data_IF_553832312330
#
_entry.id   IF_553832312330
#
_cell.length_a   1.000
_cell.length_b   1.000
_cell.length_c   1.000
_cell.angle_alpha   90.00
_cell.angle_beta   90.00
_cell.angle_gamma   90.00
#
_symmetry.space_group_name_H-M   'P 1'
#
loop_
_entity.id
_entity.type
_entity.pdbx_description
1 polymer ?
#
# COMPACT_ATOMS: atom_id res chain seq x y z
N UNK A 1 61.23 -2.16 -43.17
CA UNK A 1 59.74 -2.37 -43.50
C UNK A 1 58.94 -2.25 -42.34
N UNK A 2 57.92 -1.51 -41.65
CA UNK A 2 57.76 -0.90 -40.62
C UNK A 2 57.00 -1.53 -39.81
N UNK A 3 57.21 -1.40 -38.19
CA UNK A 3 56.48 -0.31 -37.72
C UNK A 3 55.06 -0.73 -37.88
N UNK A 4 53.96 -0.86 -36.69
CA UNK A 4 53.53 -0.08 -35.52
C UNK A 4 53.07 -0.36 -35.02
N UNK A 5 52.86 -0.36 -33.39
CA UNK A 5 51.64 0.27 -32.40
C UNK A 5 50.66 -1.13 -32.35
N UNK A 6 50.34 -0.81 -30.57
CA UNK A 6 50.87 0.05 -29.32
C UNK A 6 50.64 -0.82 -28.45
N UNK A 7 51.12 -0.63 -26.95
CA UNK A 7 51.44 0.40 -26.26
C UNK A 7 50.42 0.56 -25.04
N UNK A 8 50.81 0.23 -23.59
CA UNK A 8 50.60 0.63 -22.32
C UNK A 8 49.34 0.76 -21.76
N UNK A 9 49.29 0.18 -20.55
CA UNK A 9 49.60 0.00 -18.91
C UNK A 9 49.39 0.87 -18.14
N UNK A 10 48.56 0.08 -17.37
CA UNK A 10 48.98 1.29 -15.51
C UNK A 10 48.51 -0.11 -14.54
N UNK A 11 49.79 -0.64 -13.92
CA UNK A 11 49.68 -1.35 -12.80
C UNK A 11 49.48 -0.27 -11.67
N UNK A 12 49.51 -0.44 -10.64
CA UNK A 12 49.63 -0.13 -9.78
C UNK A 12 48.51 -0.77 -7.94
N UNK A 13 49.03 -1.79 -7.88
CA UNK A 13 48.41 -2.61 -6.62
C UNK A 13 49.65 -1.82 -4.85
N UNK A 14 48.80 -1.81 -4.31
CA UNK A 14 49.14 -1.05 -2.78
C UNK A 14 48.37 -1.67 -2.20
N UNK A 15 48.71 -2.84 -1.08
CA UNK A 15 48.26 -3.73 0.17
C UNK A 15 49.19 -2.83 1.10
N UNK A 16 47.97 -2.56 1.99
CA UNK A 16 48.55 -1.79 3.40
C UNK A 16 47.45 -2.25 4.82
N UNK A 17 48.46 -3.83 5.25
CA UNK A 17 47.63 -4.22 6.80
C UNK A 17 48.61 -3.11 7.62
N UNK A 18 47.33 -2.92 8.20
CA UNK A 18 47.82 -2.08 9.79
C UNK A 18 46.66 -2.67 10.58
N UNK A 19 47.04 -3.64 11.63
CA UNK A 19 46.59 -4.51 13.10
C UNK A 19 46.49 -3.42 13.69
N UNK A 20 44.75 -3.10 14.25
CA UNK A 20 44.55 -2.02 15.43
C UNK A 20 43.21 -2.87 16.30
N UNK A 21 43.69 -3.65 17.16
CA UNK A 21 42.33 -4.39 18.32
C UNK A 21 41.22 -3.17 18.68
N UNK A 22 39.90 -3.52 18.21
CA UNK A 22 39.16 -2.91 18.51
C UNK A 22 37.79 -3.96 18.23
N UNK A 23 37.05 -4.25 18.99
CA UNK A 23 35.59 -4.97 19.28
C UNK A 23 34.94 -4.13 19.07
N UNK A 24 34.67 -4.44 16.98
CA UNK A 24 33.78 -4.26 16.52
C UNK A 24 32.03 -5.16 16.27
N UNK A 25 31.17 -5.07 17.40
CA UNK A 25 30.63 -5.97 17.14
C UNK A 25 29.60 -5.80 15.75
N UNK A 26 29.27 -6.98 15.29
CA UNK A 26 28.40 -7.38 14.05
C UNK A 26 27.50 -7.13 14.36
N UNK A 27 26.83 -5.41 14.60
CA UNK A 27 25.63 -5.21 14.60
C UNK A 27 24.86 -5.63 13.36
N UNK A 28 24.15 -7.17 13.35
CA UNK A 28 23.04 -7.65 12.47
C UNK A 28 22.56 -5.96 11.96
N UNK A 29 22.56 -5.72 10.70
CA UNK A 29 22.24 -4.68 10.18
C UNK A 29 20.55 -5.34 10.16
N UNK A 30 19.66 -4.75 10.98
CA UNK A 30 18.68 -4.92 10.14
C UNK A 30 17.70 -4.76 8.82
N UNK A 31 17.32 -5.66 8.29
CA UNK A 31 16.90 -5.09 6.75
C UNK A 31 16.39 -3.28 6.92
N UNK A 32 16.74 -2.58 6.59
CA UNK A 32 16.40 -1.15 6.50
C UNK A 32 15.25 -1.53 5.43
N UNK A 33 13.99 -1.27 6.11
CA UNK A 33 12.90 -1.75 5.31
C UNK A 33 13.06 -0.34 3.83
N UNK A 34 13.17 -1.14 2.59
CA UNK A 34 12.96 0.00 1.76
C UNK A 34 11.52 0.08 0.99
N UNK A 35 10.73 0.32 2.47
CA UNK A 35 8.57 -0.19 1.86
C UNK A 35 8.48 0.80 2.23
N UNK A 36 8.81 1.90 3.37
CA UNK A 36 7.89 2.55 4.18
C UNK A 36 7.06 3.44 3.33
N UNK A 37 7.81 4.05 2.24
CA UNK A 37 6.83 5.10 1.56
C UNK A 37 5.69 4.42 1.01
N UNK A 38 5.55 3.91 0.75
CA UNK A 38 4.18 3.29 -0.12
C UNK A 38 3.29 2.43 0.54
N UNK A 39 3.02 2.39 2.11
CA UNK A 39 2.74 2.43 3.08
C UNK A 39 1.01 2.73 3.03
N UNK A 40 -0.05 2.37 2.87
CA UNK A 40 -1.45 2.94 3.00
C UNK A 40 -1.53 3.36 5.01
N UNK A 41 -1.83 5.01 4.66
CA UNK A 41 -1.83 5.04 5.69
C UNK A 41 -3.14 5.69 6.33
N UNK A 42 -4.30 5.94 5.60
CA UNK A 42 -5.66 6.08 5.83
C UNK A 42 -6.24 5.65 4.55
N UNK A 43 -7.65 4.98 4.83
CA UNK A 43 -8.59 4.22 4.05
C UNK A 43 -10.29 5.12 4.28
N UNK A 44 -10.59 5.22 3.25
CA UNK A 44 -11.89 6.17 3.17
C UNK A 44 -12.52 5.44 2.39
N UNK A 45 -14.24 4.75 2.92
CA UNK A 45 -15.14 4.03 1.74
C UNK A 45 -16.62 5.36 1.86
N UNK A 46 -16.85 5.74 1.01
CA UNK A 46 -18.00 6.54 0.46
C UNK A 46 -19.42 5.25 0.07
N UNK A 47 -20.21 4.97 0.24
CA UNK A 47 -21.50 4.33 -0.18
C UNK A 47 -22.20 4.71 -0.30
N UNK A 48 -22.84 5.08 -1.26
CA UNK A 48 -24.07 5.57 -2.01
C UNK A 48 -25.12 4.57 -2.32
N UNK A 49 -26.53 4.93 -2.64
CA UNK A 49 -27.35 4.41 -3.72
C UNK A 49 -28.05 3.44 -2.47
N UNK A 50 -28.10 2.32 -3.06
CA UNK A 50 -29.49 1.37 -2.73
C UNK A 50 -30.72 2.09 -2.24
N UNK A 51 -32.05 1.27 -2.64
CA UNK A 51 -33.37 1.45 -2.45
C UNK A 51 -33.64 2.84 -1.37
N UNK A 52 -33.26 3.23 -0.31
CA UNK A 52 -33.32 4.47 0.34
C UNK A 52 -32.57 5.32 0.11
N UNK A 53 -31.52 5.36 -0.51
CA UNK A 53 -30.39 6.50 -1.30
C UNK A 53 -29.75 6.46 -0.11
N UNK A 54 -28.80 5.46 0.41
CA UNK A 54 -28.35 6.03 1.27
C UNK A 54 -26.78 6.67 0.84
N UNK A 55 -25.93 7.35 1.84
CA UNK A 55 -25.01 8.26 1.82
C UNK A 55 -24.43 8.55 2.70
N UNK A 56 -23.10 7.14 3.52
CA UNK A 56 -22.60 7.20 3.90
C UNK A 56 -20.82 6.69 3.66
N UNK A 57 -20.14 7.57 4.91
CA UNK A 57 -18.55 8.26 4.94
C UNK A 57 -17.81 7.01 6.03
N UNK A 58 -16.93 6.56 5.53
CA UNK A 58 -16.26 5.55 6.47
C UNK A 58 -14.88 6.06 6.32
N UNK A 59 -14.11 5.98 7.47
CA UNK A 59 -12.62 6.20 7.42
C UNK A 59 -12.20 5.46 8.62
N UNK A 60 -11.01 5.19 8.27
CA UNK A 60 -9.74 4.43 9.11
C UNK A 60 -8.57 4.56 8.66
N UNK A 61 -7.54 5.44 9.70
CA UNK A 61 -6.25 5.85 9.77
C UNK A 61 -5.64 5.00 10.38
N UNK A 62 -4.07 5.11 10.03
CA UNK A 62 -2.82 4.18 11.66
C UNK A 62 -2.76 4.60 13.01
N UNK A 63 -3.93 5.90 12.84
CA UNK A 63 -4.75 6.38 14.23
C UNK A 63 -6.16 5.84 14.81
N UNK A 64 -6.39 4.77 14.26
CA UNK A 64 -7.78 3.90 14.50
C UNK A 64 -7.43 2.92 15.60
N UNK A 65 -7.90 2.75 16.76
CA UNK A 65 -7.84 1.70 17.56
C UNK A 65 -8.53 0.56 17.09
N UNK A 66 -8.29 0.07 16.41
CA UNK A 66 -9.21 -1.62 16.44
C UNK A 66 -8.14 -2.80 16.30
N UNK A 67 -8.79 -3.86 16.00
CA UNK A 67 -7.93 -5.23 16.59
C UNK A 67 -7.90 -5.12 14.32
N UNK A 68 -8.30 -4.88 13.59
CA UNK A 68 -8.65 -4.84 12.34
C UNK A 68 -7.80 -3.47 11.23
N UNK A 69 -7.56 -2.74 12.04
CA UNK A 69 -6.87 -1.40 11.40
C UNK A 69 -5.50 -1.94 10.94
N UNK A 70 -4.47 -2.47 11.68
CA UNK A 70 -3.08 -2.76 11.10
C UNK A 70 -3.78 -3.83 9.43
N UNK A 71 -4.45 -4.75 9.91
CA UNK A 71 -4.29 -5.94 8.59
C UNK A 71 -5.55 -5.12 7.29
N UNK A 72 -6.00 -4.12 7.43
CA UNK A 72 -7.04 -3.15 6.64
C UNK A 72 -5.30 -2.38 6.09
N UNK A 73 -4.61 -1.43 6.71
CA UNK A 73 -3.56 -1.45 6.35
C UNK A 73 -2.84 -2.27 5.36
N UNK A 74 -2.35 -2.80 6.20
CA UNK A 74 -1.67 -3.86 5.35
C UNK A 74 -2.52 -4.53 3.83
N UNK A 75 -3.27 -4.95 3.71
CA UNK A 75 -3.94 -4.92 3.02
C UNK A 75 -4.70 -4.39 1.59
N UNK A 76 -4.18 -2.57 2.10
CA UNK A 76 -4.71 -1.62 1.14
C UNK A 76 -2.80 -1.43 0.61
N UNK A 77 -1.98 -1.79 1.34
CA UNK A 77 -0.88 -1.51 0.96
C UNK A 77 -0.20 -2.41 0.14
N UNK A 78 -0.71 -3.94 -0.12
CA UNK A 78 -0.56 -5.01 -1.18
C UNK A 78 -0.23 -4.49 -2.36
N UNK A 79 0.70 -5.31 -3.40
CA UNK A 79 0.97 -5.26 -4.99
C UNK A 79 -0.58 -5.21 -5.75
N UNK A 80 -1.26 -5.88 -4.95
CA UNK A 80 -2.80 -6.74 -5.38
C UNK A 80 -3.49 -5.31 -5.70
N UNK A 81 -3.94 -4.43 -4.06
CA UNK A 81 -4.94 -3.77 -3.98
C UNK A 81 -4.24 -2.36 -4.92
N UNK A 82 -3.05 -2.22 -4.88
CA UNK A 82 -2.58 -1.09 -5.62
C UNK A 82 -2.60 -1.16 -7.37
N UNK A 83 -2.77 -2.37 -8.15
CA UNK A 83 -2.96 -2.73 -9.29
C UNK A 83 -4.17 -2.58 -9.49
N UNK A 84 -5.26 -2.40 -9.45
CA UNK A 84 -6.75 -2.39 -8.97
C UNK A 84 -6.64 -1.44 -10.30
N UNK A 85 -7.94 -2.32 -11.09
CA UNK A 85 -8.19 0.01 -11.92
C UNK A 85 -8.75 0.63 -11.30
N UNK A 86 -9.21 1.90 -12.21
CA UNK A 86 -9.87 2.91 -11.43
C UNK A 86 -11.49 2.58 -11.38
N UNK A 87 -11.94 1.68 -12.12
CA UNK A 87 -13.43 1.06 -11.50
C UNK A 87 -13.69 -0.22 -11.99
N UNK A 88 -14.85 -0.41 -11.27
CA UNK A 88 -15.48 -1.76 -11.84
C UNK A 88 -16.99 -1.76 -11.70
N UNK A 89 -17.58 -1.54 -13.03
CA UNK A 89 -19.12 -1.51 -12.73
C UNK A 89 -19.76 -2.53 -13.03
N UNK A 90 -20.66 -2.36 -12.25
CA UNK A 90 -21.29 -3.57 -12.46
C UNK A 90 -22.64 -3.76 -13.90
N UNK A 91 -23.25 -4.90 -14.13
CA UNK A 91 -24.33 -4.84 -15.00
C UNK A 91 -25.42 -4.27 -14.67
N UNK A 92 -26.35 -4.08 -15.66
CA UNK A 92 -27.39 -3.36 -15.43
C UNK A 92 -28.33 -4.08 -14.11
N UNK A 93 -29.23 -2.78 -13.62
CA UNK A 93 -29.89 -2.91 -11.95
C UNK A 93 -29.84 -1.88 -11.56
N UNK A 94 -31.37 -2.26 -11.36
CA UNK A 94 -31.88 -0.90 -10.38
C UNK A 94 -31.52 -0.99 -8.75
N UNK A 95 -31.29 -0.31 -8.15
CA UNK A 95 -31.10 0.04 -6.55
C UNK A 95 -29.86 -0.98 -6.27
N UNK A 96 -28.76 -0.77 -6.82
CA UNK A 96 -27.52 -0.98 -6.31
C UNK A 96 -26.80 -0.50 -5.19
N UNK A 97 -25.76 -0.12 -4.39
CA UNK A 97 -24.78 0.27 -3.29
C UNK A 97 -23.88 0.64 -4.86
N UNK A 98 -23.17 1.76 -4.66
CA UNK A 98 -21.83 2.29 -4.99
C UNK A 98 -20.70 2.63 -4.36
N UNK A 99 -19.41 2.31 -4.44
CA UNK A 99 -18.52 2.16 -3.03
C UNK A 99 -17.36 3.18 -3.95
N UNK A 100 -17.25 3.71 -3.43
CA UNK A 100 -15.47 4.63 -3.77
C UNK A 100 -14.57 4.84 -2.63
N UNK A 101 -13.77 4.09 -2.66
CA UNK A 101 -12.23 3.50 -1.96
C UNK A 101 -11.26 4.71 -2.17
N UNK A 102 -11.23 5.32 -1.31
CA UNK A 102 -9.93 6.02 -1.32
C UNK A 102 -8.91 6.12 -0.41
N UNK A 103 -7.70 4.97 -0.55
CA UNK A 103 -6.51 4.53 0.31
C UNK A 103 -5.25 6.28 -0.01
N UNK A 104 -4.88 6.95 0.83
CA UNK A 104 -4.16 7.61 1.56
C UNK A 104 -2.83 7.14 2.04
N UNK A 105 -1.63 7.15 0.74
CA UNK A 105 -0.34 6.38 1.07
C UNK A 105 0.39 7.35 1.89
N UNK A 106 1.21 6.94 2.75
CA UNK A 106 2.65 7.96 3.47
C UNK A 106 3.02 8.92 2.88
N UNK A 107 3.44 8.44 1.37
CA UNK A 107 3.97 9.74 0.14
C UNK A 107 3.26 10.43 -0.17
N UNK A 108 1.89 10.86 0.55
CA UNK A 108 0.37 11.40 -0.10
C UNK A 108 0.19 11.23 -1.21
N UNK A 109 0.11 10.24 -1.41
CA UNK A 109 -0.04 9.10 -2.89
C UNK A 109 -1.58 9.31 -2.43
N UNK A 110 -2.72 9.12 -3.65
CA UNK A 110 -4.03 8.46 -3.11
C UNK A 110 -4.51 7.98 -4.15
N UNK A 111 -5.19 6.93 -4.02
CA UNK A 111 -5.48 5.92 -4.81
C UNK A 111 -7.10 5.81 -5.07
N UNK A 112 -7.64 6.51 -5.24
CA UNK A 112 -9.10 5.61 -5.75
C UNK A 112 -9.59 4.72 -6.38
N UNK A 113 -10.75 3.78 -6.11
CA UNK A 113 -11.54 2.93 -6.91
C UNK A 113 -12.40 2.83 -6.39
N UNK A 114 -13.67 2.69 -7.75
CA UNK A 114 -14.97 2.94 -7.61
C UNK A 114 -15.63 1.60 -7.83
N UNK A 115 -16.40 0.50 -7.24
CA UNK A 115 -17.50 -0.09 -7.81
C UNK A 115 -18.38 0.11 -7.06
N UNK A 116 -19.17 -1.08 -7.53
CA UNK A 116 -21.02 -1.21 -7.24
C UNK A 116 -20.93 -2.69 -7.09
N UNK A 117 -22.07 -2.63 -6.42
CA UNK A 117 -22.79 -4.31 -5.90
C UNK A 117 -22.73 -4.99 -6.54
N UNK A 118 -22.58 -6.64 -6.63
CA UNK A 118 -22.26 -7.03 -7.92
C UNK A 118 -21.43 -7.21 -8.80
N UNK A 119 -20.48 -5.70 -9.10
CA UNK A 119 -19.55 -5.75 -10.16
C UNK A 119 -18.60 -7.03 -9.94
N UNK A 120 -18.04 -7.45 -11.12
CA UNK A 120 -16.76 -8.53 -11.13
C UNK A 120 -15.60 -8.05 -10.64
N UNK A 121 -16.01 -6.80 -8.93
CA UNK A 121 -14.14 -6.35 -8.94
C UNK A 121 -13.85 -7.78 -8.18
N UNK A 122 -12.06 -7.83 -7.97
CA UNK A 122 -11.26 -8.06 -7.29
C UNK A 122 -11.64 -8.58 -5.57
N UNK A 123 -11.53 -9.46 -4.68
CA UNK A 123 -11.91 -10.14 -3.62
C UNK A 123 -10.85 -9.03 -2.93
N UNK A 124 -9.61 -8.84 -3.07
CA UNK A 124 -9.41 -7.59 -2.11
C UNK A 124 -9.67 -6.40 -2.21
N UNK A 125 -10.34 -5.67 -3.17
CA UNK A 125 -11.27 -4.39 -2.95
C UNK A 125 -12.14 -4.68 -1.97
N UNK A 126 -13.43 -5.84 -1.85
CA UNK A 126 -14.17 -6.06 -0.98
C UNK A 126 -13.82 -6.09 0.18
N UNK A 127 -12.51 -6.90 0.59
CA UNK A 127 -12.31 -7.22 1.86
C UNK A 127 -11.85 -5.45 2.41
N UNK A 128 -11.13 -4.72 1.32
CA UNK A 128 -10.52 -2.98 2.28
C UNK A 128 -12.39 -2.53 2.51
N UNK A 129 -13.02 -2.93 1.55
CA UNK A 129 -14.41 -2.15 2.07
C UNK A 129 -15.13 -2.64 3.42
N UNK A 130 -15.36 -4.07 3.41
CA UNK A 130 -15.84 -4.87 4.46
C UNK A 130 -15.50 -4.48 5.69
N UNK A 131 -13.56 -4.18 6.02
CA UNK A 131 -12.87 -4.17 7.27
C UNK A 131 -13.45 -2.82 7.15
N UNK A 132 -13.34 -1.88 6.38
CA UNK A 132 -13.31 -0.35 6.64
C UNK A 132 -14.85 -0.13 7.32
N UNK A 133 -15.73 -0.54 7.05
CA UNK A 133 -17.22 -0.25 7.37
C UNK A 133 -17.24 -1.38 8.50
N UNK A 134 -16.55 -2.48 8.95
CA UNK A 134 -17.08 -3.14 9.70
C UNK A 134 -15.98 -2.43 11.24
N UNK A 135 -14.84 -1.64 10.90
CA UNK A 135 -13.75 -1.13 12.28
C UNK A 135 -15.11 0.31 12.83
N UNK A 136 -15.39 0.45 11.11
CA UNK A 136 -16.55 2.16 11.60
C UNK A 136 -17.53 1.79 12.20
N UNK A 137 -18.30 0.95 12.32
CA UNK A 137 -19.52 0.34 12.97
C UNK A 137 -19.05 -0.31 14.19
N UNK A 138 -17.84 -0.96 14.48
CA UNK A 138 -17.53 -1.61 16.09
C UNK A 138 -17.25 0.04 16.77
N UNK A 139 -16.88 0.47 16.02
CA UNK A 139 -16.56 1.90 17.17
C UNK A 139 -17.59 2.79 17.15
N UNK A 140 -18.53 2.83 15.75
CA UNK A 140 -19.70 3.80 16.56
C UNK A 140 -20.64 3.53 17.84
N UNK A 141 -20.85 4.86 18.51
CA UNK A 141 -20.97 4.96 19.48
C UNK A 141 -22.77 4.08 19.23
N UNK A 142 -23.24 2.88 20.28
CA UNK A 142 -24.57 2.62 20.57
C UNK A 142 -25.36 3.46 21.02
N UNK A 143 -26.31 4.29 20.05
CA UNK A 143 -27.70 5.02 20.21
C UNK A 143 -28.53 4.35 21.39
#
# INVERSE_FOLDING_TARGET
MPAMLRAIGRIITAFALLTGVGAATLAAAAPARAAAWNDAYQVTVARTGGFAGVNERYAVSAGTVHIYTADLLATASTREFRRLSAAYPAGPGADRFHYTVAVTYRNGVTKTVSTEDGAPAPEVLWQVVDMTMQISRDLAPVS
#
